data_IF_146369990063
#
_entry.id   IF_146369990063
#
_cell.length_a   1.000
_cell.length_b   1.000
_cell.length_c   1.000
_cell.angle_alpha   90.00
_cell.angle_beta   90.00
_cell.angle_gamma   90.00
#
_symmetry.space_group_name_H-M   'P 1'
#
loop_
_entity.id
_entity.type
_entity.pdbx_description
1 polymer ?
#
# COMPACT_ATOMS: atom_id res chain seq x y z
N UNK A 1 76.24 7.42 13.43
CA UNK A 1 75.17 6.00 12.54
C UNK A 1 74.84 5.27 13.59
N UNK A 2 73.98 5.20 14.99
CA UNK A 2 72.47 4.14 14.30
C UNK A 2 73.23 2.97 14.48
N UNK A 3 72.16 2.42 16.03
CA UNK A 3 71.07 2.76 16.35
C UNK A 3 71.03 1.62 17.94
N UNK A 4 69.91 2.14 18.65
CA UNK A 4 69.43 1.45 19.41
C UNK A 4 69.70 -0.59 19.96
N UNK A 5 68.71 -0.51 21.21
CA UNK A 5 69.14 -0.39 22.61
C UNK A 5 68.37 -1.83 23.14
N UNK A 6 68.77 -1.80 24.38
CA UNK A 6 68.71 -2.48 25.60
C UNK A 6 67.06 -3.31 25.59
N UNK A 7 67.36 -3.96 26.66
CA UNK A 7 66.23 -4.33 27.99
C UNK A 7 65.94 -5.84 28.05
N UNK A 8 67.07 -6.28 29.13
CA UNK A 8 67.25 -6.62 30.15
C UNK A 8 65.74 -7.10 31.04
N UNK A 9 66.37 -8.01 31.62
CA UNK A 9 65.55 -8.73 32.67
C UNK A 9 64.93 -7.81 33.78
N UNK A 10 64.16 -8.43 34.45
CA UNK A 10 63.70 -8.85 36.00
C UNK A 10 62.44 -8.99 37.08
N UNK A 11 61.93 -8.59 37.81
CA UNK A 11 61.81 -9.94 38.54
C UNK A 11 60.22 -9.84 38.95
N UNK A 12 59.73 -11.64 39.69
CA UNK A 12 58.77 -11.20 40.66
C UNK A 12 58.82 -10.26 41.61
N UNK A 13 57.41 -9.63 41.99
CA UNK A 13 57.33 -8.90 43.03
C UNK A 13 55.79 -9.39 43.07
N UNK A 14 56.33 -9.82 45.00
CA UNK A 14 55.23 -10.44 45.74
C UNK A 14 54.12 -9.62 45.81
N UNK A 15 52.98 -10.16 46.22
CA UNK A 15 51.54 -9.43 46.49
C UNK A 15 51.41 -9.58 47.85
N UNK A 16 51.31 -7.87 48.55
CA UNK A 16 50.40 -7.86 49.84
C UNK A 16 49.24 -8.12 50.06
N UNK A 17 48.66 -8.82 51.01
CA UNK A 17 47.43 -8.95 51.47
C UNK A 17 46.86 -7.32 52.12
N UNK A 18 45.91 -6.81 51.28
CA UNK A 18 44.63 -6.47 52.89
C UNK A 18 43.16 -6.56 52.67
N UNK A 19 42.30 -7.27 53.71
CA UNK A 19 40.88 -7.20 53.86
C UNK A 19 40.18 -6.43 54.04
N UNK A 20 39.42 -6.01 53.20
CA UNK A 20 37.93 -5.21 53.21
C UNK A 20 36.51 -5.31 52.23
N UNK A 21 36.15 -5.85 53.48
CA UNK A 21 34.30 -5.87 53.48
C UNK A 21 34.30 -4.92 52.03
N UNK A 22 33.19 -4.83 51.54
CA UNK A 22 32.06 -4.52 50.47
C UNK A 22 31.16 -4.99 50.45
N UNK A 23 30.40 -4.39 51.44
CA UNK A 23 29.01 -4.48 51.36
C UNK A 23 28.34 -4.55 50.45
N UNK A 24 27.12 -5.61 50.03
CA UNK A 24 26.32 -5.96 49.58
C UNK A 24 25.11 -4.87 48.86
N UNK A 25 25.31 -3.94 48.38
CA UNK A 25 23.86 -2.85 47.81
C UNK A 25 23.04 -3.92 47.02
N UNK A 26 22.40 -4.19 47.68
CA UNK A 26 21.31 -4.60 46.94
C UNK A 26 20.56 -3.64 46.17
N UNK A 27 20.53 -3.62 44.47
CA UNK A 27 20.30 -2.70 43.49
C UNK A 27 18.77 -3.46 43.18
N UNK A 28 17.55 -2.96 43.91
CA UNK A 28 16.41 -3.29 43.40
C UNK A 28 16.35 -2.28 42.04
N UNK A 29 15.95 -3.13 40.84
CA UNK A 29 15.90 -2.92 39.77
C UNK A 29 14.27 -2.74 39.25
N UNK A 30 13.76 -2.02 39.69
CA UNK A 30 12.43 -1.81 39.20
C UNK A 30 11.91 -1.72 37.52
N UNK A 31 11.64 -3.15 36.88
CA UNK A 31 11.31 -2.41 35.93
C UNK A 31 10.22 -1.96 35.70
N UNK A 32 10.22 -1.03 35.13
CA UNK A 32 8.50 -0.41 35.04
C UNK A 32 8.15 -1.37 33.49
N UNK A 33 7.70 -1.85 33.70
CA UNK A 33 7.22 -2.32 32.04
C UNK A 33 6.03 -1.37 31.61
N UNK A 34 6.42 -0.27 30.80
CA UNK A 34 5.60 0.31 30.10
C UNK A 34 5.01 -0.25 28.82
N UNK A 35 3.19 -0.18 28.95
CA UNK A 35 2.59 -0.54 28.11
C UNK A 35 2.15 0.34 26.83
N UNK A 36 3.42 0.43 25.63
CA UNK A 36 3.09 0.96 24.75
C UNK A 36 1.75 0.53 23.92
N UNK A 37 0.77 1.33 24.02
CA UNK A 37 -0.45 1.43 23.71
C UNK A 37 -0.26 1.09 22.28
N UNK A 38 -0.71 0.36 21.12
CA UNK A 38 -0.62 0.73 19.57
C UNK A 38 -1.84 1.47 19.28
N UNK A 39 -2.28 3.01 18.70
CA UNK A 39 -2.91 3.14 18.37
C UNK A 39 -3.12 2.58 17.09
N UNK A 40 -3.93 1.80 17.29
CA UNK A 40 -5.13 1.72 15.95
C UNK A 40 -5.46 2.53 14.65
N UNK A 41 -4.58 3.24 13.53
CA UNK A 41 -4.86 4.31 13.15
C UNK A 41 -5.91 3.68 11.98
N UNK A 42 -7.31 4.37 11.89
CA UNK A 42 -7.99 4.28 10.79
C UNK A 42 -7.65 4.48 9.37
N UNK A 43 -8.19 3.29 8.48
CA UNK A 43 -8.04 3.40 7.30
C UNK A 43 -8.15 4.28 6.62
N UNK A 44 -7.53 5.16 5.48
CA UNK A 44 -7.52 6.21 4.75
C UNK A 44 -9.22 6.58 4.30
N UNK A 45 -9.67 7.13 4.01
CA UNK A 45 -11.26 7.19 3.85
C UNK A 45 -11.70 7.12 2.46
N UNK A 46 -10.77 7.06 1.52
CA UNK A 46 -10.54 6.54 0.17
C UNK A 46 -10.70 4.85 0.21
N UNK A 47 -10.21 4.59 1.13
CA UNK A 47 -10.16 2.87 1.09
C UNK A 47 -12.20 2.83 0.81
N UNK A 48 -11.62 1.79 0.29
CA UNK A 48 -13.44 0.84 0.09
C UNK A 48 -14.06 0.79 -1.63
N UNK A 49 -15.19 0.53 -1.67
CA UNK A 49 -15.65 0.41 -2.59
C UNK A 49 -16.59 1.89 -3.38
N UNK A 50 -16.15 1.69 -5.04
CA UNK A 50 -16.54 3.25 -5.54
C UNK A 50 -17.30 2.30 -7.00
N UNK A 51 -18.35 3.28 -7.80
CA UNK A 51 -18.92 3.36 -8.51
C UNK A 51 -17.81 3.93 -9.34
N UNK A 52 -17.61 3.77 -10.93
CA UNK A 52 -16.58 4.42 -11.90
C UNK A 52 -18.08 5.88 -12.26
N UNK A 53 -17.24 6.85 -13.35
CA UNK A 53 -18.16 7.82 -13.62
C UNK A 53 -19.32 7.44 -14.19
N UNK A 54 -19.00 6.39 -14.84
CA UNK A 54 -20.25 5.69 -15.66
C UNK A 54 -20.99 4.63 -14.79
N UNK A 55 -20.83 4.55 -13.71
CA UNK A 55 -21.91 3.46 -12.97
C UNK A 55 -21.44 1.69 -13.47
N UNK A 56 -20.95 1.61 -14.20
CA UNK A 56 -20.66 0.56 -14.80
C UNK A 56 -19.90 -0.70 -14.37
N UNK A 57 -18.89 -0.23 -13.73
CA UNK A 57 -17.78 -0.44 -12.71
C UNK A 57 -17.40 -0.61 -11.55
N UNK A 58 -17.10 -1.21 -10.79
CA UNK A 58 -16.74 -1.28 -9.17
C UNK A 58 -15.27 -1.28 -9.21
N UNK A 59 -14.98 -0.10 -8.35
CA UNK A 59 -12.89 -0.26 -8.10
C UNK A 59 -13.09 -0.18 -6.41
N UNK A 60 -12.59 -1.16 -6.23
CA UNK A 60 -11.90 -1.51 -4.93
C UNK A 60 -10.50 -0.61 -4.26
N UNK A 61 -11.12 0.40 -3.89
CA UNK A 61 -9.50 0.42 -3.43
C UNK A 61 -9.04 0.13 -2.27
N UNK A 62 -8.00 -0.03 -2.21
CA UNK A 62 -7.01 -0.74 -0.53
C UNK A 62 -5.80 -0.48 -0.56
N UNK A 63 -5.53 -0.23 0.97
CA UNK A 63 -3.90 -0.16 1.29
C UNK A 63 -3.15 -1.10 0.36
N UNK A 64 -1.51 -0.93 -0.46
CA UNK A 64 -1.21 -1.68 -0.93
C UNK A 64 0.41 -0.95 -0.12
N UNK A 65 0.34 -1.50 0.99
CA UNK A 65 1.76 -0.87 1.79
C UNK A 65 1.64 0.37 2.26
N UNK A 66 2.53 1.50 2.09
CA UNK A 66 1.89 3.12 2.62
C UNK A 66 1.51 3.82 1.52
N UNK A 67 0.95 3.07 0.34
CA UNK A 67 0.35 3.40 -0.86
C UNK A 67 -1.38 2.92 -1.11
N UNK A 68 -1.94 3.58 -1.80
CA UNK A 68 -3.57 3.03 -2.63
C UNK A 68 -2.94 2.58 -3.92
N UNK A 69 -4.09 1.52 -3.89
CA UNK A 69 -3.89 0.57 -5.60
C UNK A 69 -5.54 0.84 -4.95
N UNK A 70 -5.46 -0.22 -6.65
CA UNK A 70 -6.92 0.06 -7.02
C UNK A 70 -7.44 -1.12 -7.67
N UNK A 71 -8.41 -2.07 -7.74
CA UNK A 71 -8.98 -3.30 -8.43
C UNK A 71 -10.23 -3.40 -9.00
N UNK A 72 -10.72 -3.89 -10.08
CA UNK A 72 -11.84 -3.72 -10.87
C UNK A 72 -12.72 -5.13 -9.89
N UNK A 73 -13.74 -5.22 -9.09
CA UNK A 73 -14.30 -6.04 -8.54
C UNK A 73 -15.51 -6.38 -9.05
N UNK A 74 -16.26 -5.49 -10.19
CA UNK A 74 -17.71 -5.39 -10.43
C UNK A 74 -17.87 -5.34 -11.52
N UNK A 75 -18.58 -5.50 -12.65
CA UNK A 75 -18.79 -4.83 -13.93
C UNK A 75 -20.69 -5.41 -13.56
N UNK A 76 -21.04 -4.46 -14.66
CA UNK A 76 -22.72 -4.38 -15.20
C UNK A 76 -23.20 -5.50 -15.75
N UNK A 77 -21.74 -5.60 -16.99
CA UNK A 77 -21.82 -6.54 -18.08
C UNK A 77 -20.45 -7.11 -18.26
N UNK A 78 -20.44 -8.19 -17.20
CA UNK A 78 -19.04 -8.53 -16.93
C UNK A 78 -18.37 -10.13 -18.50
N UNK A 79 -19.54 -10.10 -19.35
CA UNK A 79 -19.45 -10.72 -20.56
C UNK A 79 -19.86 -9.77 -21.83
N UNK A 80 -18.58 -10.97 -22.79
CA UNK A 80 -18.71 -10.79 -24.00
C UNK A 80 -20.03 -11.20 -24.83
N UNK A 81 -20.31 -10.84 -26.22
CA UNK A 81 -21.62 -11.27 -27.07
C UNK A 81 -21.30 -12.73 -27.42
N UNK A 82 -20.58 -13.45 -26.74
CA UNK A 82 -20.22 -14.87 -26.95
C UNK A 82 -20.11 -15.60 -25.63
N UNK A 83 -20.78 -14.50 -24.45
CA UNK A 83 -21.04 -15.30 -23.33
C UNK A 83 -19.76 -15.34 -22.00
N UNK A 84 -18.26 -15.07 -22.56
CA UNK A 84 -16.88 -15.04 -22.46
C UNK A 84 -16.45 -14.16 -21.39
N UNK A 85 -15.73 -13.99 -20.22
CA UNK A 85 -15.51 -13.22 -19.43
C UNK A 85 -15.01 -11.51 -20.14
N UNK A 86 -14.95 -10.61 -20.11
CA UNK A 86 -14.31 -10.07 -20.41
C UNK A 86 -12.50 -9.94 -20.62
N UNK A 87 -11.98 -9.87 -21.16
CA UNK A 87 -10.51 -9.20 -21.18
C UNK A 87 -9.92 -7.98 -21.19
N UNK A 88 -8.68 -8.23 -20.85
CA UNK A 88 -7.68 -6.89 -21.32
C UNK A 88 -7.49 -6.80 -22.80
N UNK A 89 -8.21 -6.82 -23.92
CA UNK A 89 -7.87 -6.69 -24.95
C UNK A 89 -7.21 -5.57 -25.90
N UNK A 90 -7.52 -4.55 -25.02
CA UNK A 90 -6.67 -2.93 -25.75
C UNK A 90 -5.61 -2.96 -25.19
N UNK A 91 -4.52 -4.12 -24.42
CA UNK A 91 -3.58 -3.76 -24.10
C UNK A 91 -2.64 -3.81 -25.18
N UNK A 92 -1.75 -2.25 -24.74
CA UNK A 92 -0.33 -2.84 -26.22
C UNK A 92 0.33 -4.25 -25.72
N UNK A 93 0.42 -5.14 -24.94
CA UNK A 93 1.49 -6.33 -24.77
C UNK A 93 0.77 -6.99 -24.91
N UNK A 94 0.25 -7.56 -26.58
CA UNK A 94 -0.78 -9.14 -26.53
C UNK A 94 -0.46 -9.97 -25.41
N UNK A 95 0.60 -9.98 -24.71
CA UNK A 95 0.49 -11.45 -23.70
C UNK A 95 -0.45 -10.81 -22.66
N UNK A 96 -0.81 -9.95 -22.20
CA UNK A 96 -1.66 -9.31 -21.44
C UNK A 96 -3.52 -9.44 -22.05
N UNK A 97 -3.55 -9.28 -23.21
CA UNK A 97 -4.44 -9.23 -23.56
C UNK A 97 -5.57 -10.53 -23.44
N UNK A 98 -4.96 -11.13 -22.55
CA UNK A 98 -6.14 -12.44 -22.29
C UNK A 98 -6.34 -12.68 -21.06
N UNK A 99 -5.48 -11.44 -19.78
CA UNK A 99 -6.52 -11.50 -18.46
C UNK A 99 -7.57 -10.99 -18.60
N UNK A 100 -8.05 -11.42 -17.30
CA UNK A 100 -9.73 -10.30 -17.44
C UNK A 100 -9.60 -9.05 -16.56
N UNK A 101 -10.68 -8.75 -17.78
CA UNK A 101 -10.69 -7.41 -16.85
C UNK A 101 -11.50 -7.11 -15.38
N UNK A 102 -12.28 -8.16 -14.90
CA UNK A 102 -12.39 -8.63 -13.51
C UNK A 102 -11.34 -9.05 -12.86
N UNK A 103 -11.06 -8.64 -11.53
CA UNK A 103 -9.67 -8.55 -10.32
C UNK A 103 -8.64 -7.68 -10.97
N UNK A 104 -8.51 -7.48 -12.38
CA UNK A 104 -7.70 -5.46 -13.10
C UNK A 104 -7.39 -5.05 -11.99
N UNK A 105 -5.97 -4.81 -11.34
CA UNK A 105 -5.52 -3.72 -11.20
C UNK A 105 -5.50 -2.32 -12.06
N UNK A 106 -6.12 -1.49 -11.68
CA UNK A 106 -6.34 -0.52 -12.22
C UNK A 106 -4.97 0.59 -11.77
N UNK A 107 -5.06 0.89 -10.54
CA UNK A 107 -4.72 1.87 -9.87
C UNK A 107 -3.44 1.39 -8.95
N UNK A 108 -2.53 2.32 -8.73
CA UNK A 108 -1.47 2.09 -7.91
C UNK A 108 -0.58 2.90 -7.54
N UNK A 109 0.75 3.08 -6.95
CA UNK A 109 1.45 4.13 -5.96
C UNK A 109 1.47 5.28 -5.67
N UNK A 110 -0.35 5.22 -5.71
CA UNK A 110 -0.74 6.81 -5.16
C UNK A 110 -0.13 6.64 -3.88
N UNK A 111 0.80 8.22 -3.54
CA UNK A 111 1.08 8.04 -2.09
C UNK A 111 0.58 9.88 -1.45
N UNK A 112 0.80 9.41 0.19
CA UNK A 112 -0.20 10.61 0.59
C UNK A 112 0.41 11.82 0.49
N UNK A 113 -0.21 12.86 0.16
CA UNK A 113 0.35 14.08 0.05
C UNK A 113 0.13 15.02 1.70
N UNK A 114 0.81 16.30 1.45
CA UNK A 114 0.54 16.92 2.97
C UNK A 114 -0.51 17.74 2.89
N UNK A 115 -1.10 17.87 2.09
CA UNK A 115 -2.47 18.32 2.08
C UNK A 115 -3.76 17.41 1.95
N UNK A 116 -3.56 16.32 2.72
CA UNK A 116 -4.57 14.76 2.52
C UNK A 116 -4.87 14.29 1.38
N UNK A 117 -4.76 14.63 0.15
CA UNK A 117 -4.87 14.19 -0.96
C UNK A 117 -3.21 13.10 -1.34
N UNK A 118 -4.48 12.33 -2.44
CA UNK A 118 -3.01 11.12 -2.71
C UNK A 118 -2.79 11.72 -4.30
N UNK A 119 -1.31 11.30 -4.64
CA UNK A 119 -0.97 11.81 -5.96
C UNK A 119 0.08 11.04 -6.52
N UNK A 120 0.76 11.13 -7.27
CA UNK A 120 2.07 10.54 -7.63
C UNK A 120 1.83 8.73 -7.90
N UNK A 121 0.54 8.66 -8.16
CA UNK A 121 0.16 7.22 -8.83
C UNK A 121 0.16 7.01 -10.45
N UNK A 122 -0.52 6.05 -10.36
CA UNK A 122 -0.91 5.62 -11.61
C UNK A 122 -2.03 5.12 -11.74
N UNK A 123 -2.56 5.24 -12.80
CA UNK A 123 -4.42 4.38 -13.29
C UNK A 123 -4.23 4.01 -14.92
N UNK A 124 -4.80 2.81 -14.85
CA UNK A 124 -4.69 2.11 -15.96
C UNK A 124 -6.15 2.02 -16.74
N UNK A 125 -6.31 2.57 -18.20
CA UNK A 125 -7.91 2.35 -18.78
C UNK A 125 -8.04 1.17 -19.67
N UNK A 126 -8.31 0.28 -19.35
CA UNK A 126 -8.20 -0.81 -19.95
C UNK A 126 -9.62 -0.77 -21.44
N UNK A 127 -10.75 -0.52 -21.38
CA UNK A 127 -11.19 0.26 -22.47
C UNK A 127 -10.52 0.79 -23.99
N UNK A 128 -9.25 1.72 -23.43
CA UNK A 128 -8.42 1.87 -24.37
C UNK A 128 -7.12 1.61 -24.44
N UNK A 129 -6.37 1.06 -23.30
CA UNK A 129 -5.08 0.33 -23.01
C UNK A 129 -4.41 1.11 -23.05
N UNK A 130 -4.42 2.32 -21.88
CA UNK A 130 -3.26 3.18 -21.90
C UNK A 130 -3.72 3.74 -20.42
N UNK A 131 -2.22 3.62 -19.87
CA UNK A 131 -1.78 4.43 -18.75
C UNK A 131 -1.61 5.76 -18.45
N UNK A 132 -2.33 6.62 -17.17
CA UNK A 132 -1.64 7.85 -16.90
C UNK A 132 -1.59 7.89 -15.73
N UNK A 133 -0.76 9.07 -15.38
CA UNK A 133 -0.27 9.75 -14.08
C UNK A 133 -1.92 9.81 -13.03
N UNK A 134 -1.80 9.76 -11.87
CA UNK A 134 -3.24 9.74 -11.34
C UNK A 134 -2.99 10.39 -9.76
N UNK A 135 -4.24 10.76 -9.35
CA UNK A 135 -4.84 11.46 -8.10
C UNK A 135 -6.13 11.57 -7.55
N UNK A 136 -6.36 11.34 -6.46
CA UNK A 136 -7.24 10.75 -5.77
C UNK A 136 -7.65 11.82 -4.29
N UNK A 137 -8.77 12.68 -4.79
CA UNK A 137 -9.10 13.32 -3.43
C UNK A 137 -10.73 13.09 -2.88
N UNK A 138 -10.91 13.44 -2.08
CA UNK A 138 -12.52 12.96 -1.16
C UNK A 138 -13.05 14.49 -0.64
N UNK A 139 -14.01 14.64 -2.41
CA UNK A 139 -14.79 15.69 -2.68
C UNK A 139 -16.55 15.40 -1.38
N UNK A 140 -16.47 15.52 -0.30
CA UNK A 140 -17.70 15.28 0.15
C UNK A 140 -17.53 13.81 0.80
N UNK A 141 -18.53 13.22 -0.43
CA UNK A 141 -18.96 11.92 -0.19
C UNK A 141 -18.45 11.40 -1.59
N UNK A 142 -18.10 11.97 -2.92
CA UNK A 142 -17.81 11.35 -3.69
C UNK A 142 -15.89 11.74 -4.01
N UNK A 143 -15.55 10.15 -4.80
CA UNK A 143 -13.75 10.38 -4.46
C UNK A 143 -13.31 10.76 -6.18
N UNK A 144 -13.18 11.61 -6.13
CA UNK A 144 -12.79 12.30 -7.74
C UNK A 144 -11.11 11.77 -8.32
N UNK A 145 -11.04 10.77 -8.90
CA UNK A 145 -10.12 10.38 -9.63
C UNK A 145 -9.51 11.45 -10.65
N UNK A 146 -8.26 11.67 -10.71
CA UNK A 146 -7.51 12.98 -11.58
C UNK A 146 -6.62 12.15 -12.34
N UNK A 147 -6.86 11.72 -13.55
CA UNK A 147 -5.93 10.95 -14.73
C UNK A 147 -5.12 12.40 -15.32
N UNK A 148 -3.81 12.21 -15.84
CA UNK A 148 -2.79 13.21 -16.16
C UNK A 148 -1.46 12.57 -17.11
N UNK A 149 -1.11 13.59 -17.89
CA UNK A 149 0.23 13.12 -18.31
C UNK A 149 1.05 14.39 -18.15
N UNK A 150 1.79 14.01 -17.60
CA UNK A 150 3.25 15.05 -16.98
C UNK A 150 2.58 16.03 -15.88
N UNK A 151 1.90 17.40 -16.14
CA UNK A 151 1.38 18.11 -15.63
C UNK A 151 -0.27 18.25 -15.56
N UNK A 152 -1.18 18.75 -14.21
CA UNK A 152 -2.15 18.21 -14.14
C UNK A 152 -3.31 19.13 -14.69
N UNK A 153 -2.32 20.37 -15.72
CA UNK A 153 -3.23 20.90 -16.26
C UNK A 153 -3.51 20.47 -17.88
N UNK A 154 -2.93 19.43 -18.27
CA UNK A 154 -3.46 18.73 -19.38
C UNK A 154 -4.18 16.97 -18.26
N UNK A 155 -5.01 17.81 -17.73
CA UNK A 155 -5.41 16.43 -17.24
C UNK A 155 -7.55 16.07 -17.76
N UNK A 156 -8.02 15.06 -16.77
CA UNK A 156 -9.01 14.63 -16.56
C UNK A 156 -9.79 14.05 -15.58
N UNK A 157 -10.34 14.62 -15.00
CA UNK A 157 -11.07 13.99 -13.65
C UNK A 157 -12.53 13.43 -14.06
N UNK A 158 -12.81 12.11 -12.61
CA UNK A 158 -13.68 11.67 -13.09
C UNK A 158 -14.75 11.40 -11.36
N UNK A 159 -15.83 11.82 -11.39
CA UNK A 159 -15.78 11.65 -10.41
C UNK A 159 -17.21 10.06 -9.98
N UNK A 160 -16.35 9.46 -9.06
CA UNK A 160 -16.46 8.54 -8.52
C UNK A 160 -17.39 8.03 -6.81
N UNK A 161 -18.50 7.55 -7.15
CA UNK A 161 -19.25 7.41 -5.83
C UNK A 161 -19.31 6.43 -4.84
N UNK A 162 -19.85 6.36 -3.55
CA UNK A 162 -19.79 4.96 -2.83
C UNK A 162 -20.42 3.95 -3.35
N UNK A 163 -19.94 2.84 -3.42
CA UNK A 163 -20.66 1.59 -3.65
C UNK A 163 -20.90 0.73 -2.77
N UNK A 164 -22.35 0.13 -2.40
CA UNK A 164 -22.61 -0.43 -1.27
C UNK A 164 -21.76 -2.13 -0.88
N UNK A 165 -21.46 -2.07 0.35
CA UNK A 165 -20.17 -3.40 0.28
C UNK A 165 -20.96 -4.14 0.29
N UNK A 166 -21.98 -4.86 -0.49
CA UNK A 166 -22.84 -6.00 -0.38
C UNK A 166 -23.19 -6.15 -1.95
N UNK A 167 -22.08 -5.36 -2.56
CA UNK A 167 -22.24 -5.64 -4.30
C UNK A 167 -21.41 -7.08 -4.25
N UNK A 168 -21.89 -7.70 -5.43
CA UNK A 168 -21.66 -9.46 -5.48
C UNK A 168 -20.35 -8.98 -6.38
N UNK A 169 -19.33 -9.35 -6.10
CA UNK A 169 -17.87 -9.64 -6.35
C UNK A 169 -17.54 -10.34 -7.59
N UNK A 170 -16.77 -10.22 -8.79
CA UNK A 170 -16.92 -10.89 -10.16
C UNK A 170 -16.07 -12.28 -9.34
N UNK A 171 -15.73 -12.71 -8.58
CA UNK A 171 -15.26 -14.04 -7.76
C UNK A 171 -16.11 -14.66 -7.01
N UNK A 172 -17.43 -13.89 -6.79
CA UNK A 172 -18.19 -15.05 -6.37
C UNK A 172 -18.53 -15.80 -6.86
N UNK A 173 -19.35 -17.18 -6.70
CA UNK A 173 -20.14 -17.91 -7.44
C UNK A 173 -21.26 -17.88 -7.38
N UNK A 174 -22.03 -17.21 -8.68
CA UNK A 174 -23.13 -17.09 -8.32
C UNK A 174 -24.40 -18.08 -7.52
N UNK A 175 -24.50 -18.09 -6.52
CA UNK A 175 -25.13 -18.62 -5.64
C UNK A 175 -26.87 -17.63 -6.02
N UNK A 176 -26.75 -17.97 -7.47
CA UNK A 176 -28.36 -17.73 -8.23
C UNK A 176 -28.50 -18.70 -9.42
N UNK A 177 -28.68 -19.58 -9.03
CA UNK A 177 -29.23 -20.77 -9.96
C UNK A 177 -29.52 -22.09 -9.30
N UNK A 178 -30.55 -22.25 -8.88
CA UNK A 178 -31.10 -23.08 -7.96
C UNK A 178 -32.44 -22.86 -6.91
N UNK A 179 -33.61 -22.41 -8.06
CA UNK A 179 -35.12 -23.03 -7.55
C UNK A 179 -35.28 -23.25 -8.83
#
# INVERSE_FOLDING_TARGET
>A
MLEFNSTISSPRARRPSWPFRKTRRLVLAACAIGVAGSAATAAPREVGLWFDDTGKGVVEIFECGPKLCGKIIWLKDPLNARGEPLTDGYNPDPKLRVRPICGLQILGELTRQPDGTWDEGWVYDPKVGKSYDAALELTGKDLILTGYKGVRFLSKSFTWTKAPPTLPKCDAPSTAASR
#
